data_IF_011512942522
#
_entry.id   IF_011512942522
#
_cell.length_a   1.000
_cell.length_b   1.000
_cell.length_c   1.000
_cell.angle_alpha   90.00
_cell.angle_beta   90.00
_cell.angle_gamma   90.00
#
_symmetry.space_group_name_H-M   'P 1'
#
loop_
_entity.id
_entity.type
_entity.pdbx_description
1 polymer ?
#
# COMPACT_ATOMS: atom_id res chain seq x y z
N UNK A 1 23.65 -6.31 12.13
CA UNK A 1 22.57 -5.14 11.52
C UNK A 1 21.46 -6.64 11.42
N UNK A 2 20.77 -6.24 12.18
CA UNK A 2 19.89 -5.36 12.91
C UNK A 2 19.02 -5.99 13.51
N UNK A 3 18.84 -5.40 14.75
CA UNK A 3 17.38 -5.90 15.94
C UNK A 3 15.95 -5.53 15.37
N UNK A 4 15.76 -6.62 15.24
CA UNK A 4 14.38 -7.11 15.18
C UNK A 4 13.20 -7.25 16.71
N UNK A 5 12.95 -6.14 17.32
CA UNK A 5 12.14 -6.05 18.57
C UNK A 5 10.12 -5.91 18.07
N UNK A 6 9.38 -7.07 17.71
CA UNK A 6 8.30 -6.69 18.12
C UNK A 6 7.28 -6.36 17.21
N UNK A 7 7.61 -5.15 16.17
CA UNK A 7 7.52 -4.86 15.41
C UNK A 7 6.49 -5.52 13.75
N UNK A 8 5.65 -5.08 12.92
CA UNK A 8 5.15 -5.27 11.84
C UNK A 8 6.46 -4.74 10.90
N UNK A 9 6.55 -6.00 9.57
CA UNK A 9 7.39 -4.99 8.92
C UNK A 9 7.03 -3.76 8.10
N UNK A 10 7.77 -2.97 8.09
CA UNK A 10 7.39 -2.08 6.99
C UNK A 10 6.40 -2.09 5.54
N UNK A 11 5.42 -1.62 5.70
CA UNK A 11 4.46 -1.60 4.46
C UNK A 11 4.99 -1.20 3.12
N UNK A 12 4.81 -1.92 2.16
CA UNK A 12 5.00 -1.70 0.90
C UNK A 12 4.17 -1.85 -0.30
N UNK A 13 4.41 -0.85 -0.72
CA UNK A 13 3.58 -0.44 -2.10
C UNK A 13 4.01 -0.58 -3.07
N UNK A 14 3.83 -1.61 -4.23
CA UNK A 14 3.50 -1.54 -5.39
C UNK A 14 2.89 -0.96 -6.33
N UNK A 15 3.73 0.28 -7.09
CA UNK A 15 2.57 0.72 -8.58
C UNK A 15 2.76 -0.60 -9.79
N UNK A 16 2.19 -1.25 -9.94
CA UNK A 16 1.83 -2.10 -11.24
C UNK A 16 0.82 -1.39 -12.28
N UNK A 17 0.55 0.06 -12.35
CA UNK A 17 0.10 1.09 -13.39
C UNK A 17 0.75 1.58 -14.23
N UNK A 18 0.86 1.78 -15.26
CA UNK A 18 1.86 2.88 -15.99
C UNK A 18 1.52 4.25 -15.90
N UNK A 19 1.15 4.86 -14.75
CA UNK A 19 1.12 6.34 -13.94
C UNK A 19 1.40 6.44 -12.69
N UNK A 20 1.39 7.78 -12.33
CA UNK A 20 1.99 7.85 -11.00
C UNK A 20 1.16 8.04 -10.01
N UNK A 21 1.08 7.57 -8.91
CA UNK A 21 0.10 7.13 -7.61
C UNK A 21 0.42 7.81 -6.33
N UNK A 22 -0.63 8.63 -5.81
CA UNK A 22 -0.33 9.15 -4.50
C UNK A 22 -1.03 8.59 -3.58
N UNK A 23 -1.03 8.50 -2.11
CA UNK A 23 -2.23 8.24 -1.29
C UNK A 23 -1.79 8.05 0.11
N UNK A 24 -2.80 7.46 0.89
CA UNK A 24 -2.81 7.70 2.81
C UNK A 24 -2.61 5.95 2.53
N UNK A 25 -1.12 5.45 4.08
CA UNK A 25 -1.59 4.45 4.68
C UNK A 25 -2.10 4.72 6.25
N UNK A 26 -3.40 4.39 6.23
CA UNK A 26 -4.01 4.10 7.60
C UNK A 26 -3.87 3.67 8.81
N UNK A 27 -3.16 3.75 9.99
CA UNK A 27 -3.16 2.81 10.95
C UNK A 27 -4.67 2.99 11.85
N UNK A 28 -4.74 1.45 12.69
CA UNK A 28 -5.74 1.40 13.66
C UNK A 28 -5.91 1.86 14.99
N UNK A 29 -5.00 2.74 15.46
CA UNK A 29 -4.72 3.88 17.06
C UNK A 29 -4.26 5.17 16.42
N UNK A 30 -4.86 6.49 17.40
CA UNK A 30 -4.43 7.13 17.68
C UNK A 30 -3.08 7.58 17.94
N UNK A 31 -2.19 6.46 18.52
CA UNK A 31 -0.85 6.65 18.65
C UNK A 31 0.03 6.05 17.42
N UNK A 32 -0.30 5.64 16.40
CA UNK A 32 0.14 5.51 15.35
C UNK A 32 -0.19 6.80 13.96
N UNK A 33 1.02 7.16 13.79
CA UNK A 33 0.97 8.50 12.39
C UNK A 33 0.92 7.93 10.87
N UNK A 34 -0.63 8.07 10.17
CA UNK A 34 -0.65 7.75 8.83
C UNK A 34 0.58 7.96 7.65
N UNK A 35 1.23 7.60 7.60
CA UNK A 35 1.96 7.29 6.40
C UNK A 35 1.78 8.10 5.03
N UNK A 36 2.02 9.24 4.55
CA UNK A 36 1.35 9.52 2.98
C UNK A 36 3.14 9.04 1.75
N UNK A 37 1.92 8.44 0.78
CA UNK A 37 3.27 8.31 0.17
C UNK A 37 3.02 9.41 -1.83
N UNK A 38 4.19 8.88 -2.37
CA UNK A 38 3.99 8.81 -3.73
C UNK A 38 4.89 8.02 -4.19
N UNK A 39 4.32 7.44 -5.22
CA UNK A 39 5.12 5.98 -6.24
C UNK A 39 4.94 6.18 -7.41
N UNK A 40 6.24 6.13 -8.48
CA UNK A 40 6.01 6.32 -9.76
C UNK A 40 5.46 5.36 -10.25
N UNK A 41 5.62 4.84 -11.78
CA UNK A 41 5.25 3.84 -12.60
C UNK A 41 6.19 2.92 -12.43
N UNK A 42 5.28 1.90 -11.99
CA UNK A 42 6.16 0.30 -11.65
C UNK A 42 7.58 0.71 -10.88
N UNK A 43 7.35 1.38 -10.01
CA UNK A 43 8.06 1.53 -8.61
C UNK A 43 7.66 1.30 -7.63
N UNK A 44 8.23 0.82 -6.26
CA UNK A 44 7.94 0.48 -5.28
C UNK A 44 7.85 1.62 -4.25
N UNK A 45 7.24 1.99 -3.36
CA UNK A 45 7.03 2.80 -2.14
C UNK A 45 7.62 1.95 -1.12
N UNK A 46 8.02 2.08 -0.18
CA UNK A 46 8.76 1.46 1.23
C UNK A 46 8.27 2.49 2.30
N UNK A 47 7.33 2.25 3.61
CA UNK A 47 7.25 2.90 4.75
C UNK A 47 8.97 2.87 5.63
N UNK A 48 8.92 4.05 6.22
CA UNK A 48 10.55 4.12 6.94
C UNK A 48 10.46 2.99 8.30
N UNK A 49 8.68 2.74 8.92
CA UNK A 49 8.92 2.19 10.09
C UNK A 49 7.30 2.10 9.99
N UNK A 50 6.59 1.00 10.54
CA UNK A 50 5.15 0.95 10.64
C UNK A 50 5.41 0.44 12.72
N UNK A 51 6.26 0.17 13.25
CA UNK A 51 6.03 -0.67 14.83
C UNK A 51 5.16 -1.87 14.79
N UNK A 52 4.04 -1.55 15.93
CA UNK A 52 2.96 -2.44 16.14
C UNK A 52 1.64 -2.25 15.79
N UNK A 53 1.91 -0.80 15.02
CA UNK A 53 0.76 -0.47 14.27
C UNK A 53 0.03 -1.31 12.99
N UNK A 54 -1.49 -1.38 13.54
CA UNK A 54 -2.37 -2.72 12.21
C UNK A 54 -2.56 -1.94 11.17
N UNK A 55 -2.38 -1.77 10.04
CA UNK A 55 -2.84 -1.44 8.81
C UNK A 55 -4.51 -1.29 8.53
N UNK A 56 -5.21 -0.35 8.79
CA UNK A 56 -6.68 -0.15 8.27
C UNK A 56 -7.34 0.12 7.16
N UNK A 57 -6.28 0.96 6.74
CA UNK A 57 -6.92 1.61 4.64
C UNK A 57 -5.52 1.97 4.41
N UNK A 58 -5.40 2.01 2.65
CA UNK A 58 -4.80 2.36 1.85
C UNK A 58 -5.63 2.50 1.03
N UNK A 59 -5.41 4.08 0.69
CA UNK A 59 -6.54 4.94 -0.14
C UNK A 59 -5.24 5.41 -1.43
N UNK A 60 -5.38 5.13 -2.68
CA UNK A 60 -4.39 5.54 -3.39
C UNK A 60 -5.32 6.50 -4.60
N UNK A 61 -4.41 7.77 -5.10
CA UNK A 61 -5.03 8.38 -6.56
C UNK A 61 -3.94 7.95 -7.43
N UNK A 62 -4.94 7.71 -8.85
CA UNK A 62 -3.54 7.19 -9.89
C UNK A 62 -4.09 8.97 -10.84
N UNK A 63 -2.92 9.13 -10.98
CA UNK A 63 -2.54 10.44 -11.85
C UNK A 63 -2.50 9.95 -13.35
N UNK A 64 -3.60 9.92 -14.29
CA UNK A 64 -3.80 9.44 -15.24
C UNK A 64 -4.11 10.93 -16.38
N UNK A 65 -3.47 10.75 -18.05
CA UNK A 65 -3.99 11.79 -18.58
C UNK A 65 -5.17 12.54 -18.44
N UNK A 66 -6.48 11.44 -18.39
CA UNK A 66 -7.74 11.93 -18.46
C UNK A 66 -8.25 12.47 -17.13
N UNK A 67 -6.97 12.47 -16.00
CA UNK A 67 -6.96 13.28 -14.59
C UNK A 67 -6.84 12.17 -13.54
N UNK A 68 -6.77 13.08 -12.37
CA UNK A 68 -7.10 11.85 -11.03
C UNK A 68 -8.09 11.29 -10.69
N UNK A 69 -8.03 10.09 -10.84
CA UNK A 69 -8.42 8.47 -10.67
C UNK A 69 -8.66 8.32 -9.47
N UNK A 70 -9.39 8.03 -8.08
CA UNK A 70 -9.13 7.44 -7.00
C UNK A 70 -9.68 5.55 -7.40
N UNK A 71 -8.54 5.34 -6.51
CA UNK A 71 -8.12 3.73 -6.89
C UNK A 71 -9.48 3.25 -5.86
N UNK A 72 -9.85 2.14 -5.84
CA UNK A 72 -10.68 1.28 -4.87
C UNK A 72 -9.74 0.73 -3.85
N UNK A 73 -10.11 1.35 -2.78
CA UNK A 73 -9.15 1.51 -1.51
C UNK A 73 -9.25 0.45 -1.12
N UNK A 74 -7.56 -0.68 -0.57
CA UNK A 74 -8.19 -1.61 0.88
C UNK A 74 -8.46 -0.71 2.06
N UNK A 75 -9.49 -1.88 2.35
CA UNK A 75 -9.99 -1.64 3.71
C UNK A 75 -9.99 -3.01 4.99
N UNK A 76 -9.47 -2.70 6.03
CA UNK A 76 -9.48 -3.81 6.60
C UNK A 76 -10.09 -3.51 8.15
N UNK A 77 -9.93 -3.90 9.36
CA UNK A 77 -10.42 -3.83 10.77
C UNK A 77 -9.11 -4.15 11.02
N UNK A 78 -7.90 -3.69 10.78
CA UNK A 78 -6.69 -4.10 10.95
C UNK A 78 -6.03 -5.23 10.60
N UNK A 79 -5.06 -5.14 10.05
CA UNK A 79 -3.90 -6.13 9.49
C UNK A 79 -2.80 -5.92 9.43
N UNK A 80 -2.08 -7.08 9.98
CA UNK A 80 -0.46 -7.56 9.87
C UNK A 80 0.38 -7.65 8.28
N UNK A 81 -0.97 -7.69 7.54
CA UNK A 81 0.25 -7.27 6.18
C UNK A 81 1.10 -6.14 5.69
N UNK A 82 2.10 -6.16 5.15
CA UNK A 82 2.56 -5.66 4.46
C UNK A 82 3.15 -4.91 3.07
N UNK A 83 2.62 -6.28 2.30
CA UNK A 83 3.07 -5.95 0.80
C UNK A 83 1.29 -5.84 0.37
N UNK A 84 1.06 -4.89 -0.82
CA UNK A 84 -0.07 -4.33 -1.26
C UNK A 84 0.80 -3.76 -2.78
N UNK A 85 -0.36 -3.81 -4.26
CA UNK A 85 -0.30 -3.37 -4.57
C UNK A 85 -1.21 -2.05 -5.43
N UNK A 86 -0.88 -1.27 -5.70
CA UNK A 86 -1.70 -0.70 -7.17
C UNK A 86 -2.13 -1.71 -8.06
N UNK A 87 -3.23 -2.18 -8.99
CA UNK A 87 -3.26 -2.37 -10.09
C UNK A 87 -4.19 -2.23 -10.72
N UNK A 88 -4.54 -2.08 -11.91
CA UNK A 88 -5.09 -1.30 -13.35
C UNK A 88 -6.57 -2.50 -13.34
N UNK A 89 -7.77 -2.67 -13.00
CA UNK A 89 -8.30 -3.88 -13.04
C UNK A 89 -9.42 -3.53 -14.71
N UNK A 90 -9.46 -2.28 -15.16
CA UNK A 90 -10.11 -1.84 -16.28
C UNK A 90 -9.60 -0.64 -16.67
N UNK A 91 -10.24 -0.02 -18.18
CA UNK A 91 -10.49 1.12 -18.07
C UNK A 91 -10.90 2.30 -17.31
N UNK A 92 -9.48 3.09 -16.79
CA UNK A 92 -10.00 4.25 -15.40
C UNK A 92 -10.27 3.30 -14.18
N UNK A 93 -10.14 2.19 -14.08
CA UNK A 93 -10.13 2.10 -13.01
C UNK A 93 -9.17 1.19 -12.22
N UNK A 94 -8.93 1.20 -11.22
CA UNK A 94 -7.89 0.83 -10.54
C UNK A 94 -8.22 0.44 -8.70
N UNK A 95 -7.28 -0.58 -8.30
CA UNK A 95 -7.61 -0.83 -7.11
C UNK A 95 -6.35 -1.28 -6.19
N UNK A 96 -6.04 -0.91 -4.70
CA UNK A 96 -5.48 -1.42 -4.04
C UNK A 96 -5.34 -2.73 -3.61
N UNK A 97 -4.63 -3.70 -3.40
CA UNK A 97 -4.90 -5.21 -3.38
C UNK A 97 -3.71 -5.78 -2.30
N UNK A 98 -4.01 -6.52 -1.64
CA UNK A 98 -2.69 -7.46 -0.47
C UNK A 98 -1.60 -8.28 -2.18
N UNK A 99 -0.86 -7.94 -1.99
CA UNK A 99 0.56 -9.07 -2.69
C UNK A 99 0.08 -9.98 -1.30
N UNK A 100 -0.16 -11.62 -2.09
CA UNK A 100 -0.09 -12.68 -1.38
C UNK A 100 1.63 -13.20 -2.09
N UNK A 101 2.81 -13.56 -1.41
CA UNK A 101 3.76 -14.58 -1.52
C UNK A 101 3.30 -16.12 -2.17
N UNK A 102 3.56 -16.36 -2.88
CA UNK A 102 2.91 -17.70 -3.73
C UNK A 102 4.50 -18.73 -2.93
N UNK A 103 4.14 -18.71 -1.86
CA UNK A 103 5.04 -20.12 -1.52
C UNK A 103 4.26 -21.13 -2.50
N UNK A 104 5.02 -21.77 -3.30
CA UNK A 104 4.55 -22.74 -3.83
C UNK A 104 4.05 -23.94 -3.95
N UNK A 105 3.52 -24.98 -3.19
CA UNK A 105 3.90 -26.17 -2.83
C UNK A 105 3.91 -26.86 -3.83
N UNK A 106 5.24 -27.17 -3.21
CA UNK A 106 6.22 -28.28 -3.34
C UNK A 106 5.57 -29.86 -3.33
#
# INVERSE_FOLDING_TARGET
MGNRPGGYDPVQIVNSTSFNAVGTVEYASIFCSNDNFVVERDETWRASSRGVCLLTRISATVRTPSGNIQAEPYVSSGTSFSQFAIIQVGANQFRVTRVVSGKGRR
#
